data_IF_772466380779
#
_entry.id   IF_772466380779
#
_cell.length_a   1.000
_cell.length_b   1.000
_cell.length_c   1.000
_cell.angle_alpha   90.00
_cell.angle_beta   90.00
_cell.angle_gamma   90.00
#
_symmetry.space_group_name_H-M   'P 1'
#
loop_
_entity.id
_entity.type
_entity.pdbx_description
1 polymer ?
#
# COMPACT_ATOMS: atom_id res chain seq x y z
N UNK A 1 -0.61 -38.63 -2.38
CA UNK A 1 -0.19 -38.39 -0.30
C UNK A 1 -0.47 -36.36 -0.93
N UNK A 2 -1.01 -35.94 -0.78
CA UNK A 2 -1.97 -34.75 -1.21
C UNK A 2 -1.50 -34.11 -0.01
N UNK A 3 -0.30 -33.09 -0.08
CA UNK A 3 0.19 -31.94 0.73
C UNK A 3 -0.73 -30.97 0.66
N UNK A 4 -1.80 -31.18 1.67
CA UNK A 4 -2.73 -29.92 1.83
C UNK A 4 -1.69 -28.71 2.16
N UNK A 5 -0.96 -27.16 1.44
CA UNK A 5 -0.27 -26.53 1.59
C UNK A 5 -1.65 -25.81 2.97
N UNK A 6 -1.14 -26.00 4.14
CA UNK A 6 -2.32 -25.11 4.93
C UNK A 6 -1.73 -24.08 4.90
N UNK A 7 -2.56 -22.66 4.41
CA UNK A 7 -2.74 -21.38 4.20
C UNK A 7 -2.44 -20.79 5.43
N UNK A 8 -0.89 -20.29 5.38
CA UNK A 8 -0.27 -19.46 6.06
C UNK A 8 -0.61 -18.61 6.72
N UNK A 9 -0.90 -18.39 8.86
CA UNK A 9 -1.67 -17.03 8.58
C UNK A 9 -1.69 -15.55 8.19
N UNK A 10 -3.01 -15.54 7.60
CA UNK A 10 -2.89 -13.91 7.09
C UNK A 10 -3.01 -12.67 8.34
N UNK A 11 -2.05 -12.17 8.71
CA UNK A 11 -1.97 -10.89 9.68
C UNK A 11 -1.53 -9.90 9.26
N UNK A 12 -2.64 -9.03 9.54
CA UNK A 12 -1.67 -7.04 9.33
C UNK A 12 -1.35 -6.86 10.21
N UNK A 13 -0.24 -5.74 10.12
CA UNK A 13 0.91 -5.78 11.75
C UNK A 13 2.35 -5.26 11.01
N UNK A 14 3.33 -4.60 11.40
CA UNK A 14 4.28 -4.16 11.33
C UNK A 14 5.17 -5.00 12.46
N UNK A 15 6.58 -5.18 11.43
CA UNK A 15 7.40 -6.41 12.01
C UNK A 15 7.55 -5.83 13.96
N UNK A 16 7.42 -7.35 14.30
CA UNK A 16 6.90 -7.41 15.78
C UNK A 16 5.71 -7.15 16.48
N UNK A 17 5.06 -7.30 15.06
CA UNK A 17 3.16 -7.26 15.67
C UNK A 17 3.05 -6.23 15.75
N UNK A 18 3.17 -5.03 16.14
CA UNK A 18 3.04 -3.76 16.14
C UNK A 18 1.96 -3.34 15.08
N UNK A 19 1.13 -2.18 15.96
CA UNK A 19 0.02 -1.78 15.02
C UNK A 19 0.65 -0.64 13.82
N UNK A 20 -0.40 -1.01 12.32
CA UNK A 20 -0.01 -0.73 11.45
C UNK A 20 0.50 1.37 11.54
N UNK A 21 1.82 1.73 10.85
CA UNK A 21 2.45 3.04 10.94
C UNK A 21 1.85 3.66 9.39
N UNK A 22 0.38 3.64 8.92
CA UNK A 22 -0.07 4.00 7.81
C UNK A 22 -0.01 5.90 8.56
N UNK A 23 0.36 6.45 7.46
CA UNK A 23 0.53 7.88 7.63
C UNK A 23 -1.47 8.63 7.27
N UNK A 24 -1.95 7.96 6.55
CA UNK A 24 -3.60 8.34 7.07
C UNK A 24 -4.09 7.92 8.34
N UNK A 25 -3.56 6.86 9.37
CA UNK A 25 -3.97 6.84 10.55
C UNK A 25 -3.27 7.40 11.31
N UNK A 26 -2.25 8.23 11.33
CA UNK A 26 -1.60 8.81 12.37
C UNK A 26 -2.84 9.47 13.41
N UNK A 27 -4.10 10.29 12.89
CA UNK A 27 -4.95 10.94 14.41
C UNK A 27 -6.21 10.39 14.55
N UNK A 28 -6.19 8.62 13.63
CA UNK A 28 -6.84 7.53 14.23
C UNK A 28 -6.03 5.90 14.38
N UNK A 29 -5.61 6.47 15.66
CA UNK A 29 -4.59 5.06 15.88
C UNK A 29 -5.44 3.75 16.60
N UNK A 30 -6.53 4.25 17.09
CA UNK A 30 -7.59 3.05 17.09
C UNK A 30 -8.19 2.11 15.95
N UNK A 31 -7.98 3.06 14.72
CA UNK A 31 -7.90 2.05 13.74
C UNK A 31 -6.73 1.13 13.16
N UNK A 32 -5.45 1.33 13.95
CA UNK A 32 -4.26 0.92 13.31
C UNK A 32 -3.44 -0.25 13.32
N UNK A 33 -5.42 -1.44 14.22
CA UNK A 33 -4.76 -2.94 14.81
C UNK A 33 -4.11 -2.87 15.85
N UNK A 34 -3.04 -4.22 15.95
CA UNK A 34 -2.74 -5.12 15.11
C UNK A 34 -4.17 -5.95 14.43
N UNK A 35 -4.02 -6.73 13.28
CA UNK A 35 -5.34 -7.98 13.07
C UNK A 35 -4.48 -8.90 12.77
N UNK A 36 -4.57 -10.27 14.15
CA UNK A 36 -4.13 -11.02 13.59
C UNK A 36 -4.96 -12.63 13.65
N UNK A 37 -6.18 -12.81 13.74
CA UNK A 37 -7.10 -13.08 12.92
C UNK A 37 -6.94 -13.67 11.96
N UNK A 38 -7.69 -15.23 11.12
CA UNK A 38 -7.55 -16.24 9.66
C UNK A 38 -8.10 -15.09 8.91
N UNK A 39 -9.02 -13.82 9.26
CA UNK A 39 -9.70 -12.60 8.18
C UNK A 39 -9.17 -11.16 8.69
N UNK A 40 -7.84 -11.10 8.76
CA UNK A 40 -7.19 -10.14 9.21
C UNK A 40 -7.54 -8.70 7.72
N UNK A 41 -7.49 -9.14 6.96
CA UNK A 41 -8.09 -8.29 5.55
C UNK A 41 -9.38 -8.10 5.53
N UNK A 42 -10.13 -8.63 5.74
CA UNK A 42 -12.11 -8.15 5.87
C UNK A 42 -11.67 -7.63 7.24
N UNK A 43 -11.20 -8.25 8.70
CA UNK A 43 -11.33 -7.45 9.47
C UNK A 43 -11.20 -6.10 9.50
N UNK A 44 -10.06 -5.76 8.87
CA UNK A 44 -9.20 -4.47 8.69
C UNK A 44 -9.89 -3.73 7.37
N UNK A 45 -10.77 -3.71 6.78
CA UNK A 45 -11.71 -3.34 5.85
C UNK A 45 -13.11 -3.17 6.59
N UNK A 46 -13.37 -3.89 7.27
CA UNK A 46 -14.35 -4.00 7.62
C UNK A 46 -14.41 -2.26 9.11
N UNK A 47 -13.20 -2.58 9.52
CA UNK A 47 -13.14 -1.92 10.59
C UNK A 47 -12.86 0.05 10.35
N UNK A 48 -13.11 0.01 8.83
CA UNK A 48 -12.51 1.22 8.14
C UNK A 48 -13.74 1.70 7.15
N UNK A 49 -14.92 0.81 7.09
CA UNK A 49 -15.74 0.75 6.14
C UNK A 49 -15.36 0.90 4.85
N UNK A 50 -14.03 -0.20 4.37
CA UNK A 50 -14.04 -0.35 3.13
C UNK A 50 -14.90 -1.50 2.12
N UNK A 51 -15.54 -1.25 1.39
CA UNK A 51 -16.38 -1.79 0.55
C UNK A 51 -16.02 -2.56 -0.76
N UNK A 52 -14.97 -3.58 -0.06
CA UNK A 52 -14.17 -4.41 -1.33
C UNK A 52 -14.53 -6.02 -1.31
N UNK A 53 -15.43 -6.86 -2.05
CA UNK A 53 -16.38 -7.87 -1.80
C UNK A 53 -14.93 -8.83 -2.60
N UNK A 54 -13.96 -8.66 -2.25
CA UNK A 54 -12.95 -9.26 -3.42
C UNK A 54 -11.59 -10.25 -2.21
N UNK A 55 -11.68 -11.20 -2.41
CA UNK A 55 -10.26 -11.94 -1.28
C UNK A 55 -9.32 -11.76 -1.80
N UNK A 56 -8.48 -10.91 -1.19
CA UNK A 56 -7.26 -10.03 -1.50
C UNK A 56 -5.94 -10.71 -0.60
N UNK A 57 -4.72 -11.28 -1.08
CA UNK A 57 -3.53 -11.68 -0.76
C UNK A 57 -3.44 -9.96 0.22
N UNK A 58 -2.93 -10.75 2.15
CA UNK A 58 -2.13 -9.78 2.72
C UNK A 58 -0.25 -10.00 1.87
N UNK A 59 -0.03 -8.84 1.77
CA UNK A 59 1.58 -8.74 1.32
C UNK A 59 1.98 -7.48 2.36
N UNK A 60 3.27 -7.98 2.14
CA UNK A 60 4.29 -7.03 2.67
C UNK A 60 4.54 -5.63 1.92
N UNK A 61 3.80 -4.63 2.18
CA UNK A 61 4.17 -3.38 1.41
C UNK A 61 4.71 -2.40 1.94
N UNK A 62 5.64 -1.78 1.14
CA UNK A 62 6.27 -0.55 1.11
C UNK A 62 5.26 0.62 2.19
N UNK A 63 4.33 0.26 1.20
CA UNK A 63 3.41 1.75 1.98
C UNK A 63 3.86 3.15 1.70
N UNK A 64 4.66 3.66 0.83
CA UNK A 64 4.91 4.74 0.69
C UNK A 64 6.24 4.81 -0.80
N UNK A 65 5.69 4.20 -1.67
CA UNK A 65 6.60 4.01 -2.70
C UNK A 65 6.57 5.23 -3.75
N UNK A 66 7.22 5.83 -3.74
CA UNK A 66 7.38 7.16 -4.52
C UNK A 66 8.60 7.22 -4.80
N UNK A 67 9.07 8.36 -6.40
CA UNK A 67 9.84 8.27 -6.42
C UNK A 67 11.09 8.46 -6.04
N UNK A 68 11.28 9.36 -4.58
CA UNK A 68 12.17 9.70 -3.96
C UNK A 68 13.14 8.69 -3.24
N UNK A 69 12.09 7.68 -3.14
CA UNK A 69 12.13 6.06 -2.72
C UNK A 69 12.80 5.36 -3.28
N UNK A 70 13.04 5.24 -4.38
CA UNK A 70 13.93 4.57 -5.58
C UNK A 70 14.84 4.66 -6.19
N UNK A 71 15.41 5.15 -5.45
CA UNK A 71 16.94 5.58 -6.33
C UNK A 71 17.27 5.01 -7.13
N UNK A 72 17.93 5.35 -8.58
CA UNK A 72 18.28 5.02 -9.44
C UNK A 72 19.65 4.79 -9.39
N UNK A 73 20.41 3.67 -10.47
CA UNK A 73 21.71 3.77 -10.26
C UNK A 73 22.38 4.37 -11.61
N UNK A 74 23.43 4.96 -11.44
CA UNK A 74 23.87 6.31 -12.75
C UNK A 74 24.36 5.29 -14.21
N UNK A 75 23.89 6.15 -14.95
CA UNK A 75 24.10 5.76 -16.22
C UNK A 75 23.59 5.67 -17.40
N UNK A 76 23.80 5.46 -18.82
CA UNK A 76 22.82 5.18 -20.02
C UNK A 76 21.21 4.50 -19.53
N UNK A 77 21.73 3.28 -18.56
CA UNK A 77 20.61 2.23 -18.39
C UNK A 77 20.29 2.30 -17.03
N UNK A 78 19.22 3.55 -16.68
CA UNK A 78 19.67 3.28 -14.92
C UNK A 78 18.34 1.82 -14.81
N UNK A 79 19.00 1.38 -13.76
CA UNK A 79 18.12 0.23 -13.01
C UNK A 79 18.17 0.80 -11.66
N UNK A 80 16.61 0.24 -10.67
CA UNK A 80 16.53 0.76 -9.31
C UNK A 80 17.48 -0.07 -8.51
N UNK A 81 18.29 0.96 -8.03
CA UNK A 81 19.71 1.27 -7.08
C UNK A 81 18.94 0.31 -5.65
N UNK A 82 18.11 0.58 -5.08
CA UNK A 82 17.16 0.69 -3.83
C UNK A 82 16.10 0.81 -3.53
N UNK A 83 15.19 0.23 -3.00
CA UNK A 83 14.03 0.64 -2.33
C UNK A 83 14.64 1.43 -0.82
N UNK A 84 13.91 2.14 -0.74
CA UNK A 84 14.34 3.13 1.03
C UNK A 84 13.42 3.64 1.55
N UNK A 85 13.35 4.17 3.09
CA UNK A 85 12.21 4.67 3.51
C UNK A 85 10.88 3.44 4.14
N UNK A 86 11.76 2.54 4.24
CA UNK A 86 10.51 1.43 4.82
C UNK A 86 9.88 2.09 6.16
N UNK A 87 9.65 3.51 6.43
CA UNK A 87 9.15 3.98 7.79
C UNK A 87 7.42 3.41 8.38
N UNK A 88 7.25 3.26 6.85
CA UNK A 88 5.55 3.32 6.89
C UNK A 88 5.07 1.23 6.68
N UNK A 89 6.26 0.56 6.19
CA UNK A 89 6.10 -0.45 5.64
C UNK A 89 5.43 -1.88 6.83
N UNK A 90 4.61 -2.80 6.39
CA UNK A 90 4.19 -3.44 7.00
C UNK A 90 3.10 -4.39 6.05
N UNK A 91 2.70 -5.45 6.86
CA UNK A 91 1.33 -6.12 6.12
C UNK A 91 0.37 -5.54 5.89
N UNK A 92 -0.06 -5.77 4.35
CA UNK A 92 -1.46 -4.55 4.40
C UNK A 92 -2.17 -5.79 3.08
N UNK A 93 -3.12 -5.13 2.74
CA UNK A 93 -4.38 -5.88 1.90
C UNK A 93 -3.21 -5.56 0.26
N UNK A 94 -2.76 -6.48 -0.65
CA UNK A 94 -2.42 -6.41 -1.60
C UNK A 94 -2.81 -5.14 -2.86
N UNK A 95 -3.88 -4.74 -2.54
CA UNK A 95 -4.34 -3.50 -3.68
C UNK A 95 -3.77 -2.12 -2.84
N UNK A 96 -3.16 -2.27 -1.80
CA UNK A 96 -3.00 -0.95 -1.27
C UNK A 96 -1.83 -0.28 -1.13
N UNK A 97 -1.01 -0.96 -1.91
CA UNK A 97 0.62 -0.16 -2.45
C UNK A 97 0.06 0.45 -3.67
N UNK A 98 -0.88 -0.10 -4.25
CA UNK A 98 -1.04 0.56 -5.88
C UNK A 98 -1.77 1.83 -5.45
N UNK A 99 -3.50 1.50 -4.33
CA UNK A 99 -3.93 2.67 -4.57
C UNK A 99 -3.30 4.29 -3.57
N UNK A 100 -2.03 3.54 -2.63
CA UNK A 100 -1.41 5.12 -1.68
C UNK A 100 -0.49 5.41 -3.24
N UNK A 101 0.10 4.59 -3.55
CA UNK A 101 1.13 4.85 -4.69
C UNK A 101 0.41 6.00 -5.50
N UNK A 102 -0.86 5.56 -6.23
CA UNK A 102 -1.61 6.40 -6.80
C UNK A 102 -1.68 7.94 -6.72
N UNK A 103 -2.40 7.84 -5.21
CA UNK A 103 -2.65 9.14 -4.48
C UNK A 103 -1.64 10.05 -3.83
N UNK A 104 -0.82 9.45 -3.27
CA UNK A 104 0.31 10.48 -2.49
C UNK A 104 0.97 11.06 -3.61
N UNK A 105 1.42 12.97 -3.29
CA UNK A 105 2.00 13.40 -4.10
C UNK A 105 3.34 13.94 -3.38
N UNK A 106 4.11 14.22 -4.48
CA UNK A 106 5.31 14.66 -3.80
C UNK A 106 5.38 15.94 -4.10
N UNK A 107 6.75 16.59 -3.17
CA UNK A 107 7.34 17.82 -3.08
C UNK A 107 7.33 18.17 -4.78
N UNK A 108 6.63 19.72 -4.67
CA UNK A 108 6.48 20.02 -6.15
C UNK A 108 7.68 20.58 -6.66
N UNK A 109 8.79 21.56 -5.91
CA UNK A 109 10.19 21.87 -5.99
C UNK A 109 10.95 20.95 -6.68
N UNK A 110 10.82 19.69 -5.97
CA UNK A 110 11.48 18.84 -6.98
C UNK A 110 10.87 17.73 -7.69
N UNK A 111 9.90 17.39 -7.88
CA UNK A 111 9.28 16.77 -8.45
C UNK A 111 7.99 17.61 -9.16
N UNK A 112 8.28 18.07 -10.07
CA UNK A 112 6.97 19.16 -10.69
C UNK A 112 5.81 18.17 -11.21
N UNK A 113 4.43 18.41 -12.06
CA UNK A 113 3.35 18.05 -12.17
C UNK A 113 3.80 16.70 -13.19
N UNK A 114 4.57 17.02 -14.77
CA UNK A 114 5.13 16.65 -15.29
C UNK A 114 5.48 15.07 -14.93
N UNK A 115 6.36 15.16 -13.93
CA UNK A 115 7.41 14.03 -13.73
C UNK A 115 6.37 13.14 -12.87
N UNK A 116 5.54 13.29 -11.90
CA UNK A 116 4.80 13.34 -10.96
C UNK A 116 3.65 12.15 -11.88
N UNK A 117 2.98 12.63 -13.16
CA UNK A 117 1.93 12.31 -14.20
C UNK A 117 2.95 11.13 -14.84
N UNK A 118 4.54 10.91 -15.15
CA UNK A 118 5.17 10.16 -15.78
C UNK A 118 4.97 9.12 -14.69
N UNK A 119 5.59 9.12 -13.37
CA UNK A 119 5.40 8.32 -12.23
C UNK A 119 3.71 7.34 -12.21
N UNK A 120 2.91 8.09 -12.42
CA UNK A 120 1.80 7.47 -12.13
C UNK A 120 1.04 6.60 -13.22
N UNK A 121 1.57 7.19 -14.71
CA UNK A 121 1.02 6.57 -15.79
C UNK A 121 1.94 5.72 -16.06
N UNK A 122 3.30 5.65 -16.18
CA UNK A 122 4.81 5.13 -16.45
C UNK A 122 5.22 4.04 -15.58
N UNK A 123 5.60 4.26 -15.17
CA UNK A 123 6.44 3.83 -13.47
C UNK A 123 5.98 2.89 -12.55
N UNK A 124 4.76 3.19 -11.96
CA UNK A 124 3.96 2.25 -11.21
C UNK A 124 3.27 1.31 -11.74
N UNK A 125 2.83 1.31 -12.98
CA UNK A 125 2.15 0.38 -13.50
C UNK A 125 3.35 -0.80 -14.13
N UNK A 126 4.28 -0.56 -14.30
CA UNK A 126 5.82 -1.69 -14.37
C UNK A 126 5.70 -2.16 -13.14
N UNK A 127 5.92 -1.60 -12.06
CA UNK A 127 6.07 -2.68 -10.44
C UNK A 127 5.47 -2.94 -9.65
N UNK A 128 3.90 -2.62 -9.68
CA UNK A 128 3.12 -2.76 -9.02
C UNK A 128 1.61 -3.55 -9.79
N UNK A 129 1.36 -4.50 -9.29
CA UNK A 129 -0.22 -5.04 -10.14
C UNK A 129 -0.88 -3.96 -9.69
N UNK A 130 -1.92 -3.73 -11.14
CA UNK A 130 -2.92 -2.47 -11.16
C UNK A 130 -4.32 -3.10 -10.25
N UNK A 131 -4.97 -2.32 -9.81
CA UNK A 131 -6.39 -2.73 -9.66
C UNK A 131 -6.91 -1.71 -10.02
N UNK A 132 -8.72 -2.25 -10.23
CA UNK A 132 -9.50 -1.16 -11.01
C UNK A 132 -10.18 -0.65 -10.49
N UNK A 133 -10.29 0.90 -10.84
CA UNK A 133 -11.35 1.58 -10.50
C UNK A 133 -12.53 1.61 -9.09
N UNK A 134 -13.55 0.89 -9.91
CA UNK A 134 -14.73 0.62 -9.17
C UNK A 134 -14.21 -0.55 -7.74
N UNK A 135 -13.60 -1.39 -8.18
CA UNK A 135 -13.83 -2.37 -7.19
C UNK A 135 -12.97 -2.25 -6.26
N UNK A 136 -11.67 -1.42 -5.92
CA UNK A 136 -10.81 -1.11 -5.23
C UNK A 136 -10.51 0.34 -4.94
N UNK A 137 -10.07 0.89 -6.08
CA UNK A 137 -9.43 2.80 -5.86
C UNK A 137 -10.48 3.28 -5.42
N UNK A 138 -11.71 3.45 -6.03
CA UNK A 138 -12.92 4.22 -5.57
C UNK A 138 -13.04 3.80 -3.84
N UNK A 139 -13.43 2.20 -3.62
CA UNK A 139 -14.03 2.16 -2.07
C UNK A 139 -12.62 2.70 -1.06
N UNK A 140 -11.57 2.47 -1.25
CA UNK A 140 -10.26 3.07 -0.51
C UNK A 140 -9.99 4.41 -0.75
N UNK A 141 -10.22 5.02 -1.65
CA UNK A 141 -10.21 6.77 -1.74
C UNK A 141 -11.12 7.13 -0.89
N UNK A 142 -12.77 6.56 -0.63
CA UNK A 142 -13.90 7.11 0.03
C UNK A 142 -13.42 6.74 1.05
N UNK A 143 -12.66 5.57 1.76
CA UNK A 143 -12.42 5.66 3.07
C UNK A 143 -11.45 6.99 3.65
N UNK A 144 -10.27 6.79 2.26
CA UNK A 144 -9.02 8.06 2.99
C UNK A 144 -9.65 9.29 3.21
N UNK A 145 -10.55 10.07 1.87
CA UNK A 145 -11.78 11.22 2.50
C UNK A 145 -12.51 11.10 3.25
N UNK A 146 -13.07 9.98 3.83
CA UNK A 146 -14.07 10.14 5.17
C UNK A 146 -13.36 10.25 6.20
N UNK A 147 -11.85 9.78 6.74
CA UNK A 147 -10.97 10.13 7.46
C UNK A 147 -10.57 11.54 7.65
N UNK A 148 -10.78 12.57 6.94
CA UNK A 148 -10.69 13.69 6.72
C UNK A 148 -9.26 13.95 6.39
N UNK A 149 -8.40 13.00 5.42
CA UNK A 149 -7.21 12.80 4.98
C UNK A 149 -7.04 13.38 3.65
#
# INVERSE_FOLDING_TARGET
MHRTTAGRARQLYRFGKQPLTEAFLKFHPDLAGPFQVANAVRQFQDARGIEINSDVPNVFTHNDLVPPNTPLSPGPNPKVAAIIDFGQAGWYPAYWEYCKGRRVRVDQEHFDNAAQEEWYAKYLPMILDLVDDKGFYHPWLWFVFSKGI
#
